data_IF_826804871762
#
_entry.id   IF_826804871762
#
_cell.length_a   1.000
_cell.length_b   1.000
_cell.length_c   1.000
_cell.angle_alpha   90.00
_cell.angle_beta   90.00
_cell.angle_gamma   90.00
#
_symmetry.space_group_name_H-M   'P 1'
#
loop_
_entity.id
_entity.type
_entity.pdbx_description
1 polymer ?
#
# COMPACT_ATOMS: atom_id res chain seq x y z
N UNK A 1 1.83 79.70 -0.25
CA UNK A 1 1.35 78.66 0.73
C UNK A 1 1.20 77.45 -0.11
N UNK A 2 2.64 77.06 -0.02
CA UNK A 2 2.47 75.58 -1.47
C UNK A 2 2.86 74.21 -0.57
N UNK A 3 1.70 73.21 -1.02
CA UNK A 3 1.37 72.52 0.03
C UNK A 3 2.20 71.22 -0.64
N UNK A 4 3.07 70.55 -0.07
CA UNK A 4 4.05 69.19 -0.35
C UNK A 4 3.01 68.04 -0.15
N UNK A 5 2.44 67.40 -1.33
CA UNK A 5 2.49 65.63 -1.48
C UNK A 5 2.97 64.75 -0.84
N UNK A 6 3.72 64.47 0.67
CA UNK A 6 4.29 63.41 0.50
C UNK A 6 3.44 61.71 0.04
N UNK A 7 3.88 60.76 -1.20
CA UNK A 7 3.01 59.92 -1.77
C UNK A 7 4.22 58.26 -0.92
N UNK A 8 3.40 58.13 0.32
CA UNK A 8 4.05 57.02 1.33
C UNK A 8 4.20 55.52 0.10
N UNK A 9 4.58 55.51 -0.81
CA UNK A 9 4.80 54.12 -1.64
C UNK A 9 5.20 53.02 -1.16
N UNK A 10 3.63 51.96 -0.17
CA UNK A 10 4.15 50.91 0.61
C UNK A 10 4.91 49.78 -0.39
N UNK A 11 5.55 48.93 -0.07
CA UNK A 11 6.10 48.33 -1.39
C UNK A 11 5.91 47.01 -0.61
N UNK A 12 4.71 46.39 -1.28
CA UNK A 12 4.46 45.02 -0.43
C UNK A 12 5.61 44.18 -1.15
N UNK A 13 6.62 43.76 0.11
CA UNK A 13 7.23 42.42 0.17
C UNK A 13 5.76 41.09 0.04
N UNK A 14 5.55 40.54 -1.29
CA UNK A 14 5.29 39.36 -1.35
C UNK A 14 5.86 38.04 -0.69
N UNK A 15 6.36 38.10 0.44
CA UNK A 15 6.71 37.08 0.91
C UNK A 15 5.89 35.34 0.24
N UNK A 16 6.73 34.65 -0.21
CA UNK A 16 6.60 33.73 -0.93
C UNK A 16 6.56 32.61 0.19
N UNK A 17 5.30 32.07 0.59
CA UNK A 17 5.08 30.79 1.53
C UNK A 17 5.69 30.10 0.83
N UNK A 18 6.58 29.36 0.66
CA UNK A 18 7.00 28.19 0.43
C UNK A 18 6.31 27.08 1.48
N UNK A 19 4.78 26.62 0.72
CA UNK A 19 4.72 25.18 2.00
C UNK A 19 5.88 24.29 2.73
N UNK A 20 5.92 24.25 4.00
CA UNK A 20 6.86 23.33 4.52
C UNK A 20 7.34 22.32 3.89
N UNK A 21 7.50 21.75 3.49
CA UNK A 21 8.30 20.56 3.21
C UNK A 21 7.76 19.61 4.00
N UNK A 22 6.99 17.91 3.87
CA UNK A 22 6.52 17.16 4.63
C UNK A 22 7.53 16.75 5.76
N UNK A 23 8.84 16.51 5.20
CA UNK A 23 9.73 15.99 6.13
C UNK A 23 10.15 17.55 7.78
N UNK A 24 9.68 18.73 7.18
CA UNK A 24 9.41 19.51 8.41
C UNK A 24 8.28 19.53 9.50
N UNK A 25 7.40 19.59 8.73
CA UNK A 25 6.09 19.05 9.47
C UNK A 25 5.85 17.95 10.18
N UNK A 26 6.83 16.76 10.08
CA UNK A 26 6.79 15.78 10.56
C UNK A 26 7.71 15.59 11.63
N UNK A 27 8.82 16.24 10.96
CA UNK A 27 9.82 16.67 12.59
C UNK A 27 9.61 17.59 13.56
N UNK A 28 8.79 18.16 13.19
CA UNK A 28 8.63 19.33 14.34
C UNK A 28 7.21 18.69 14.89
N UNK A 29 6.17 17.78 14.21
CA UNK A 29 5.31 17.28 15.32
C UNK A 29 5.94 16.40 16.03
N UNK A 30 7.04 15.34 15.61
CA UNK A 30 7.74 14.62 16.71
C UNK A 30 6.91 13.06 16.31
N UNK A 31 6.07 13.15 15.14
CA UNK A 31 5.36 12.20 14.74
C UNK A 31 4.89 11.75 13.26
N UNK A 32 5.35 10.57 12.67
CA UNK A 32 5.03 10.18 11.44
C UNK A 32 3.72 9.42 11.68
N UNK A 33 2.47 10.19 10.81
CA UNK A 33 1.29 9.62 10.61
C UNK A 33 0.83 8.66 9.50
N UNK A 34 0.54 7.20 10.02
CA UNK A 34 0.90 6.29 9.28
C UNK A 34 -0.63 5.44 8.90
N UNK A 35 -1.25 5.59 7.85
CA UNK A 35 -2.24 4.77 7.01
C UNK A 35 -2.00 3.28 6.70
N UNK A 36 -2.82 2.58 7.66
CA UNK A 36 -3.46 1.10 6.91
C UNK A 36 -4.76 0.71 6.95
N UNK A 37 -4.69 -0.84 6.52
CA UNK A 37 -6.12 -1.12 6.97
C UNK A 37 -6.13 -2.38 8.28
N UNK A 38 -5.23 -2.42 8.76
CA UNK A 38 -5.08 -3.30 9.94
C UNK A 38 -6.00 -4.71 9.96
N UNK A 39 -6.33 -5.23 8.87
CA UNK A 39 -7.38 -6.28 8.48
C UNK A 39 -6.73 -6.84 7.42
N UNK A 40 -4.98 -7.45 6.64
CA UNK A 40 -4.35 -7.17 5.62
C UNK A 40 -2.83 -8.16 6.28
N UNK A 41 -3.60 -9.34 6.83
CA UNK A 41 -2.27 -10.02 7.06
C UNK A 41 -1.53 -10.83 5.64
N UNK A 42 -0.36 -10.99 5.94
CA UNK A 42 0.82 -10.70 7.52
C UNK A 42 1.59 -9.40 6.91
N UNK A 43 0.98 -8.10 6.16
CA UNK A 43 1.55 -6.95 6.37
C UNK A 43 0.58 -6.22 6.95
N UNK A 44 -0.58 -6.25 7.49
CA UNK A 44 -0.59 -5.30 8.67
C UNK A 44 -2.10 -5.66 9.37
N UNK A 45 -2.36 -6.56 10.36
CA UNK A 45 -3.77 -7.21 10.64
C UNK A 45 -3.39 -6.68 12.37
N UNK A 46 -4.55 -7.06 13.15
CA UNK A 46 -4.55 -7.04 14.61
C UNK A 46 -4.31 -8.87 15.00
N UNK A 47 -3.71 -9.40 16.14
CA UNK A 47 -3.39 -10.30 16.78
C UNK A 47 -4.43 -10.92 17.42
N UNK A 48 -4.18 -11.72 17.91
CA UNK A 48 -5.73 -12.31 19.12
C UNK A 48 -6.23 -11.33 20.06
N UNK A 49 -5.02 -10.45 20.82
CA UNK A 49 -4.95 -9.74 21.52
C UNK A 49 -5.81 -8.50 21.31
N UNK A 50 -5.79 -7.66 19.81
CA UNK A 50 -6.26 -6.55 19.12
C UNK A 50 -5.16 -6.01 19.17
N UNK A 51 -4.28 -6.38 19.17
CA UNK A 51 -2.99 -5.50 18.98
C UNK A 51 -2.62 -5.23 17.13
N UNK A 52 -2.52 -4.07 17.24
CA UNK A 52 -2.04 -4.05 15.56
C UNK A 52 -0.14 -4.62 15.44
N UNK A 53 -0.57 -5.53 14.42
CA UNK A 53 1.03 -6.22 13.72
C UNK A 53 1.07 -6.32 12.71
N UNK A 54 1.78 -6.64 12.27
CA UNK A 54 2.59 -7.29 10.63
C UNK A 54 3.61 -6.62 10.22
N UNK A 55 3.77 -7.04 9.03
CA UNK A 55 5.54 -6.86 8.45
C UNK A 55 5.26 -5.07 8.06
N UNK A 56 4.19 -4.80 7.74
CA UNK A 56 4.51 -2.78 7.44
C UNK A 56 4.11 -2.37 8.72
N UNK A 57 3.82 -2.87 9.87
CA UNK A 57 3.69 -2.37 11.12
C UNK A 57 5.29 -2.46 11.70
N UNK A 58 5.65 -3.67 11.59
CA UNK A 58 7.16 -3.28 11.84
C UNK A 58 7.86 -2.75 11.15
N UNK A 59 8.19 -2.59 9.72
CA UNK A 59 8.68 -1.62 8.95
C UNK A 59 8.45 -0.20 9.00
N UNK A 60 7.10 0.27 9.43
CA UNK A 60 6.50 1.89 9.48
C UNK A 60 7.57 2.16 10.64
N UNK A 61 7.25 1.21 11.43
CA UNK A 61 7.87 1.38 13.21
C UNK A 61 9.86 1.94 12.91
N UNK A 62 10.08 0.83 12.20
CA UNK A 62 11.88 0.95 11.77
C UNK A 62 12.13 2.06 11.29
N UNK A 63 11.13 2.59 10.21
CA UNK A 63 11.43 3.66 9.17
C UNK A 63 11.32 4.74 10.26
N UNK A 64 9.85 4.64 11.42
CA UNK A 64 9.80 6.40 12.29
C UNK A 64 11.19 6.83 13.01
N UNK A 65 11.64 5.58 13.64
CA UNK A 65 12.96 5.44 14.50
C UNK A 65 14.23 5.97 13.32
N UNK A 66 14.36 5.44 12.05
CA UNK A 66 15.36 6.35 11.59
C UNK A 66 14.74 7.59 10.93
N UNK A 67 13.78 8.40 10.90
CA UNK A 67 13.45 9.67 11.01
C UNK A 67 13.31 10.23 12.51
N UNK A 68 13.64 9.65 13.37
CA UNK A 68 14.05 10.16 14.48
C UNK A 68 12.58 10.99 15.33
N UNK A 69 11.13 10.11 14.64
CA UNK A 69 9.63 10.59 15.09
C UNK A 69 9.14 9.45 15.76
N UNK A 70 7.89 8.95 16.16
CA UNK A 70 7.05 8.30 17.14
C UNK A 70 6.33 7.85 15.61
N UNK A 71 6.09 6.23 15.57
CA UNK A 71 4.92 6.11 14.45
C UNK A 71 3.36 6.34 15.27
N UNK A 72 2.52 7.15 14.83
CA UNK A 72 1.26 7.47 14.81
C UNK A 72 0.43 6.86 13.90
N UNK A 73 -0.43 5.62 14.30
CA UNK A 73 -0.79 4.15 13.25
C UNK A 73 -2.69 5.00 12.90
N UNK A 74 -3.17 4.74 12.19
CA UNK A 74 -4.40 4.85 12.00
C UNK A 74 -5.09 3.80 10.78
N UNK A 75 -5.81 3.11 11.73
CA UNK A 75 -6.71 1.91 10.55
C UNK A 75 -7.58 2.33 9.81
N UNK A 76 -8.17 1.77 8.70
CA UNK A 76 -9.52 2.36 7.59
C UNK A 76 -9.64 1.42 6.67
N UNK A 77 -11.10 1.27 5.83
CA UNK A 77 -10.40 0.43 4.96
C UNK A 77 -10.03 0.90 3.55
N UNK A 78 -9.25 0.36 2.57
CA UNK A 78 -8.51 0.37 1.42
C UNK A 78 -9.05 1.43 0.47
N UNK A 79 -10.23 1.79 0.83
CA UNK A 79 -11.00 2.67 -0.73
C UNK A 79 -10.64 4.22 -0.05
N UNK A 80 -10.61 4.12 1.42
CA UNK A 80 -10.47 5.54 2.07
C UNK A 80 -9.10 5.93 1.65
N UNK A 81 -8.19 5.28 1.99
CA UNK A 81 -6.74 5.31 2.55
C UNK A 81 -6.05 6.29 1.98
N UNK A 82 -6.38 6.07 0.15
CA UNK A 82 -5.26 7.15 -0.44
C UNK A 82 -5.86 8.25 -0.74
N UNK A 83 -7.46 8.25 -0.16
CA UNK A 83 -8.61 9.48 -0.61
C UNK A 83 -8.31 10.53 0.52
N UNK A 84 -7.49 9.36 2.01
CA UNK A 84 -7.20 10.25 3.12
C UNK A 84 -6.22 11.07 3.09
N UNK A 85 -5.14 10.13 2.23
CA UNK A 85 -3.60 10.87 2.11
C UNK A 85 -4.13 12.10 1.35
N UNK A 86 -4.71 11.89 0.55
CA UNK A 86 -4.42 13.51 -0.59
C UNK A 86 -5.22 14.27 0.06
N UNK A 87 -6.00 14.33 1.28
CA UNK A 87 -6.83 15.26 2.18
C UNK A 87 -5.94 15.80 3.36
N UNK A 88 -4.63 15.17 3.13
CA UNK A 88 -3.60 15.17 4.44
C UNK A 88 -3.56 14.66 5.79
N UNK A 89 -4.88 13.97 5.99
CA UNK A 89 -5.07 13.40 7.21
C UNK A 89 -4.00 12.21 7.60
N UNK A 90 -3.25 12.24 6.79
CA UNK A 90 -2.07 11.04 6.82
C UNK A 90 -1.15 11.93 6.03
N UNK A 91 0.62 11.35 6.49
CA UNK A 91 2.13 11.71 5.93
C UNK A 91 1.71 10.41 5.24
N UNK A 92 1.48 9.26 5.44
CA UNK A 92 2.08 8.22 4.43
C UNK A 92 1.00 7.10 4.79
N UNK A 93 1.05 5.86 3.48
CA UNK A 93 0.44 5.08 3.41
C UNK A 93 1.34 3.45 3.43
N UNK A 94 0.84 2.59 4.19
CA UNK A 94 1.86 1.56 4.47
C UNK A 94 0.61 -0.04 4.10
N UNK A 95 0.40 -0.12 2.84
CA UNK A 95 -0.69 -1.34 2.52
C UNK A 95 -0.45 -1.67 1.37
N UNK A 96 0.42 -2.58 0.62
CA UNK A 96 0.99 -2.96 -0.11
C UNK A 96 0.62 -1.81 -1.86
N UNK A 97 0.74 -0.64 -1.17
CA UNK A 97 0.36 0.18 -2.35
C UNK A 97 1.24 -0.32 -3.82
N UNK A 98 0.74 -0.44 -4.39
CA UNK A 98 1.47 -0.79 -5.67
C UNK A 98 1.91 0.47 -6.61
N UNK A 99 2.84 0.89 -6.84
CA UNK A 99 3.74 2.09 -7.59
C UNK A 99 3.00 1.74 -9.28
N UNK A 100 2.19 2.99 -9.67
CA UNK A 100 1.24 2.31 -11.00
C UNK A 100 1.41 3.96 -11.18
N UNK A 101 1.51 4.60 -12.58
CA UNK A 101 1.60 5.60 -13.03
C UNK A 101 0.54 7.05 -13.11
N UNK A 102 -1.16 5.96 -12.87
CA UNK A 102 -1.90 6.62 -12.39
C UNK A 102 -1.66 7.54 -10.90
N UNK A 103 -1.34 6.46 -9.93
CA UNK A 103 -1.46 7.04 -9.14
C UNK A 103 0.01 7.87 -8.28
N UNK A 104 1.25 8.12 -9.18
CA UNK A 104 2.32 8.94 -9.71
C UNK A 104 1.41 9.80 -10.23
N UNK A 105 0.45 10.39 -10.35
CA UNK A 105 -0.09 11.57 -11.05
C UNK A 105 -0.52 12.13 -9.78
N UNK A 106 -0.61 11.56 -8.89
CA UNK A 106 -1.25 12.36 -7.33
C UNK A 106 -0.16 12.22 -6.50
N UNK A 107 0.07 10.81 -6.16
CA UNK A 107 1.27 10.96 -5.36
C UNK A 107 2.94 10.70 -5.68
N UNK A 108 3.38 11.32 -4.93
CA UNK A 108 4.98 10.98 -4.43
C UNK A 108 5.30 9.40 -3.70
N UNK A 109 6.06 8.28 -4.13
CA UNK A 109 6.42 7.40 -3.61
C UNK A 109 7.80 7.09 -3.10
N UNK A 110 8.26 6.18 -2.32
CA UNK A 110 9.63 5.92 -1.82
C UNK A 110 9.70 5.00 -3.24
N UNK A 111 11.19 4.94 -2.87
CA UNK A 111 11.60 3.55 -3.24
C UNK A 111 11.02 2.47 -3.01
N UNK A 112 10.99 1.34 -4.27
CA UNK A 112 9.88 0.12 -3.53
C UNK A 112 10.47 -0.71 -2.58
N UNK A 113 9.86 -1.00 -1.08
CA UNK A 113 9.87 -2.07 -0.04
C UNK A 113 9.99 -2.98 -0.42
N UNK A 114 8.72 -3.66 -1.45
CA UNK A 114 8.38 -5.41 -1.67
C UNK A 114 8.36 -5.37 -3.58
N UNK A 115 8.58 -6.70 -3.99
CA UNK A 115 8.61 -6.61 -5.47
C UNK A 115 7.65 -8.15 -5.13
N UNK A 116 6.65 -7.82 -5.80
CA UNK A 116 5.25 -9.51 -5.88
C UNK A 116 4.91 -9.04 -7.06
N UNK A 117 3.49 -10.30 -7.05
CA UNK A 117 3.04 -10.50 -8.36
C UNK A 117 1.43 -10.56 -7.86
N UNK A 118 0.54 -9.96 -8.71
CA UNK A 118 -0.41 -10.19 -8.61
C UNK A 118 -0.98 -12.17 -8.75
N UNK A 119 -1.48 -12.56 -7.94
CA UNK A 119 -2.10 -14.32 -8.05
C UNK A 119 -3.11 -14.15 -8.01
N UNK A 120 -4.01 -15.95 -9.24
CA UNK A 120 -5.54 -15.93 -8.42
C UNK A 120 -5.53 -16.75 -7.34
N UNK A 121 -6.88 -16.77 -6.92
CA UNK A 121 -7.09 -18.14 -5.46
C UNK A 121 -8.15 -18.20 -5.92
N UNK A 122 -8.65 -20.05 -6.12
CA UNK A 122 -9.30 -20.56 -6.09
C UNK A 122 -9.86 -21.51 -5.40
N UNK A 123 -10.80 -22.03 -5.35
CA UNK A 123 -11.57 -23.15 -4.40
C UNK A 123 -10.25 -24.67 -4.32
N UNK A 124 -9.97 -25.36 -3.46
CA UNK A 124 -9.42 -26.25 -3.12
C UNK A 124 -9.40 -27.22 -4.36
N UNK A 125 -11.30 -27.83 -4.74
CA UNK A 125 -11.90 -28.73 -5.41
C UNK A 125 -11.52 -28.37 -7.06
N UNK A 126 -11.79 -26.83 -7.22
CA UNK A 126 -11.47 -26.89 -8.76
C UNK A 126 -10.46 -26.89 -9.59
N UNK A 127 -11.18 -27.55 -11.00
CA UNK A 127 -10.13 -28.50 -11.22
C UNK A 127 -10.06 -27.92 -12.66
N UNK A 128 -10.47 -26.80 -13.07
CA UNK A 128 -10.62 -25.60 -14.40
C UNK A 128 -9.04 -25.24 -13.86
N UNK A 129 -8.28 -25.37 -14.92
CA UNK A 129 -6.84 -25.17 -14.99
C UNK A 129 -6.78 -22.85 -15.23
N UNK A 130 -7.20 -22.33 -14.96
CA UNK A 130 -7.31 -20.59 -15.39
C UNK A 130 -5.78 -20.18 -15.43
N UNK A 131 -5.08 -20.14 -16.61
CA UNK A 131 -3.48 -19.89 -16.15
C UNK A 131 -3.61 -17.87 -16.42
N UNK A 132 -4.92 -17.23 -16.42
CA UNK A 132 -4.77 -16.28 -16.03
C UNK A 132 -5.97 -15.13 -16.45
N UNK A 133 -6.56 -14.44 -16.31
CA UNK A 133 -7.50 -13.42 -16.40
C UNK A 133 -8.38 -13.77 -17.65
N UNK A 134 -7.99 -14.00 -19.11
CA UNK A 134 -8.81 -14.67 -19.59
C UNK A 134 -9.22 -15.58 -19.79
N UNK A 135 -9.15 -16.48 -19.06
CA UNK A 135 -10.08 -17.77 -18.95
C UNK A 135 -11.21 -17.81 -17.95
N UNK A 136 -11.24 -16.86 -17.03
CA UNK A 136 -12.09 -16.08 -16.48
C UNK A 136 -13.48 -15.20 -17.35
N UNK A 137 -13.53 -15.82 -18.55
CA UNK A 137 -14.10 -15.06 -19.30
C UNK A 137 -16.17 -15.28 -18.82
N UNK A 138 -16.77 -14.84 -18.50
CA UNK A 138 -18.14 -15.28 -17.99
C UNK A 138 -18.52 -15.65 -16.39
N UNK A 139 -17.13 -15.42 -15.72
CA UNK A 139 -17.08 -15.93 -14.18
C UNK A 139 -17.15 -14.59 -13.61
N UNK A 140 -17.55 -14.88 -12.43
CA UNK A 140 -17.86 -14.18 -11.09
C UNK A 140 -16.34 -14.52 -10.42
N UNK A 141 -15.72 -12.83 -10.15
CA UNK A 141 -14.48 -12.21 -9.69
C UNK A 141 -14.50 -11.41 -8.47
N UNK A 142 -14.04 -12.46 -7.28
CA UNK A 142 -14.15 -11.19 -6.16
C UNK A 142 -12.92 -10.35 -6.33
N UNK A 143 -13.19 -9.34 -5.92
CA UNK A 143 -12.22 -8.00 -6.02
C UNK A 143 -11.96 -7.27 -4.99
N UNK A 144 -11.27 -6.61 -4.37
CA UNK A 144 -11.48 -5.50 -3.28
C UNK A 144 -11.21 -4.13 -4.44
N UNK A 145 -12.19 -3.30 -4.05
CA UNK A 145 -12.46 -1.94 -4.56
C UNK A 145 -11.80 -0.91 -4.63
N UNK A 146 -11.57 -0.40 -5.13
CA UNK A 146 -10.66 0.85 -5.49
C UNK A 146 -9.17 -0.20 -5.64
N UNK A 147 -8.83 -1.01 -5.65
CA UNK A 147 -7.61 -1.80 -5.83
C UNK A 147 -6.85 -2.08 -7.28
N UNK A 148 -5.91 -1.77 -7.49
CA UNK A 148 -5.16 -2.49 -8.91
C UNK A 148 -5.83 -3.60 -9.46
N UNK A 149 -6.05 -4.60 -8.87
CA UNK A 149 -6.45 -5.64 -8.97
C UNK A 149 -8.04 -5.20 -9.51
N UNK A 150 -8.64 -4.40 -9.20
CA UNK A 150 -10.17 -4.40 -9.26
C UNK A 150 -10.16 -3.56 -11.15
N UNK A 151 -9.13 -2.92 -11.00
CA UNK A 151 -8.63 -2.11 -12.24
C UNK A 151 -8.09 -3.36 -13.81
N UNK A 152 -7.33 -3.99 -13.07
CA UNK A 152 -6.85 -5.37 -14.14
C UNK A 152 -7.85 -6.23 -14.38
N UNK A 153 -8.83 -6.66 -13.63
CA UNK A 153 -10.08 -7.03 -13.83
C UNK A 153 -10.96 -6.62 -14.84
N UNK A 154 -11.04 -4.86 -14.86
CA UNK A 154 -11.90 -4.76 -15.11
C UNK A 154 -11.47 -4.24 -16.88
N UNK A 155 -10.24 -3.94 -16.91
CA UNK A 155 -9.58 -4.00 -18.58
C UNK A 155 -9.38 -4.65 -18.97
N UNK A 156 -8.97 -6.08 -18.41
CA UNK A 156 -9.62 -7.13 -19.32
C UNK A 156 -10.42 -7.81 -20.12
N UNK A 157 -12.25 -6.86 -19.39
CA UNK A 157 -13.40 -7.02 -19.81
C UNK A 157 -14.04 -8.96 -19.43
N UNK A 158 -15.12 -8.76 -19.39
CA UNK A 158 -15.93 -10.64 -19.77
C UNK A 158 -15.98 -10.82 -18.48
N UNK A 159 -15.54 -10.24 -17.73
CA UNK A 159 -15.63 -11.02 -16.28
C UNK A 159 -16.19 -10.14 -15.29
N UNK A 160 -17.46 -10.66 -14.27
CA UNK A 160 -18.23 -10.26 -13.73
C UNK A 160 -17.64 -9.83 -12.59
N UNK A 161 -17.07 -8.65 -12.05
CA UNK A 161 -16.33 -8.19 -11.00
C UNK A 161 -17.30 -7.98 -9.74
N UNK A 162 -16.67 -8.73 -8.47
CA UNK A 162 -17.79 -8.33 -7.46
C UNK A 162 -16.65 -7.87 -6.48
N UNK A 163 -17.75 -6.58 -5.83
CA UNK A 163 -16.29 -5.55 -5.40
C UNK A 163 -16.43 -5.86 -3.84
N UNK A 164 -15.59 -5.99 -3.46
CA UNK A 164 -15.59 -6.18 -1.53
C UNK A 164 -14.64 -5.09 -0.48
N UNK A 165 -14.98 -5.07 0.58
CA UNK A 165 -14.27 -3.94 1.30
C UNK A 165 -13.07 -4.79 1.37
N UNK A 166 -12.57 -5.63 2.06
CA UNK A 166 -11.47 -6.61 2.18
C UNK A 166 -11.24 -7.96 1.53
N UNK A 167 -9.95 -8.27 1.77
CA UNK A 167 -9.89 -9.52 1.08
C UNK A 167 -10.33 -11.09 2.09
N UNK A 168 -10.41 -10.62 3.42
CA UNK A 168 -10.87 -11.52 4.22
C UNK A 168 -12.58 -12.40 3.51
N UNK A 169 -13.35 -10.75 3.13
CA UNK A 169 -15.08 -11.23 2.63
C UNK A 169 -14.66 -11.95 1.67
N UNK A 170 -14.14 -11.35 0.65
CA UNK A 170 -13.68 -12.45 -0.96
C UNK A 170 -13.16 -13.88 -0.82
N UNK A 171 -12.43 -13.86 0.35
CA UNK A 171 -12.29 -15.52 0.50
C UNK A 171 -13.08 -16.17 1.62
N UNK A 172 -14.12 -15.77 1.89
CA UNK A 172 -15.11 -15.97 2.56
C UNK A 172 -16.43 -16.52 1.37
N UNK A 173 -16.26 -15.50 0.30
CA UNK A 173 -17.95 -15.86 -0.62
C UNK A 173 -16.89 -16.59 -1.53
N UNK A 174 -15.35 -16.91 -1.82
CA UNK A 174 -15.05 -17.74 -2.89
C UNK A 174 -15.33 -18.92 -2.54
N UNK A 175 -14.88 -19.15 -1.05
CA UNK A 175 -14.79 -20.73 -0.34
C UNK A 175 -16.86 -21.63 -0.38
N UNK A 176 -17.55 -20.56 0.01
CA UNK A 176 -19.04 -20.83 -0.17
C UNK A 176 -19.65 -20.49 -1.85
N UNK A 177 -18.51 -20.09 -2.90
CA UNK A 177 -18.62 -20.59 -4.31
C UNK A 177 -19.91 -18.99 -4.34
N UNK A 178 -19.55 -18.17 -3.99
CA UNK A 178 -20.49 -17.12 -4.28
C UNK A 178 -19.68 -16.31 -5.42
N UNK A 179 -18.73 -16.49 -5.70
CA UNK A 179 -17.83 -16.14 -6.59
C UNK A 179 -16.51 -17.09 -7.02
N UNK A 180 -16.37 -17.32 -8.49
CA UNK A 180 -15.44 -18.13 -8.80
C UNK A 180 -14.05 -18.15 -8.77
N UNK A 181 -13.50 -17.09 -8.59
CA UNK A 181 -12.04 -16.83 -8.52
C UNK A 181 -11.78 -15.55 -7.65
N UNK A 182 -10.88 -14.91 -7.03
CA UNK A 182 -9.84 -14.06 -6.29
C UNK A 182 -8.81 -13.81 -7.09
N UNK A 183 -8.37 -12.61 -7.13
CA UNK A 183 -7.10 -12.11 -7.05
C UNK A 183 -6.43 -11.25 -6.08
N UNK A 184 -5.33 -11.35 -5.46
CA UNK A 184 -4.04 -10.74 -4.43
C UNK A 184 -2.89 -10.53 -4.49
N UNK A 185 -2.09 -10.33 -3.47
CA UNK A 185 -0.86 -10.43 -3.59
C UNK A 185 -0.16 -11.61 -3.10
N UNK A 186 0.59 -12.14 -4.28
CA UNK A 186 1.25 -13.82 -4.10
C UNK A 186 2.46 -13.58 -2.96
N UNK A 187 2.12 -12.92 -2.00
CA UNK A 187 2.85 -12.83 -0.86
C UNK A 187 2.08 -12.80 0.65
N UNK A 188 0.72 -12.65 0.20
CA UNK A 188 -0.61 -12.59 1.35
C UNK A 188 -0.86 -13.75 1.05
N UNK A 189 -1.05 -14.72 -0.28
CA UNK A 189 -2.08 -15.91 -0.72
C UNK A 189 -1.48 -17.20 0.69
N UNK A 190 -0.26 -17.55 0.49
CA UNK A 190 0.51 -18.47 1.80
C UNK A 190 -0.06 -18.39 2.95
N UNK A 191 0.05 -17.45 3.79
CA UNK A 191 -0.82 -16.84 4.95
C UNK A 191 -1.70 -16.94 5.26
N UNK A 192 -2.56 -16.42 4.20
CA UNK A 192 -4.23 -16.47 4.27
C UNK A 192 -4.66 -17.96 4.23
N UNK A 193 -4.02 -19.04 3.24
CA UNK A 193 -4.29 -19.71 3.15
C UNK A 193 -4.04 -21.19 3.91
N UNK A 194 -3.04 -20.45 4.88
CA UNK A 194 -3.03 -20.83 6.23
C UNK A 194 -3.51 -20.85 7.40
N UNK A 195 -3.78 -19.45 7.50
CA UNK A 195 -4.89 -19.04 9.10
C UNK A 195 -5.86 -19.09 8.65
N UNK A 196 -6.33 -18.76 7.43
CA UNK A 196 -8.29 -18.88 7.20
C UNK A 196 -8.55 -20.38 7.58
N UNK A 197 -8.19 -21.36 6.98
CA UNK A 197 -8.52 -22.57 6.78
C UNK A 197 -9.47 -23.33 6.06
N UNK A 198 -9.62 -21.88 4.99
CA UNK A 198 -10.49 -22.28 3.81
C UNK A 198 -10.45 -23.16 3.09
N UNK A 199 -11.03 -23.78 2.40
CA UNK A 199 -10.80 -24.92 1.02
C UNK A 199 -10.46 -24.14 0.16
N UNK A 200 -9.49 -23.25 0.11
CA UNK A 200 -9.27 -22.88 -0.93
C UNK A 200 -7.37 -22.80 -1.90
N UNK A 201 -7.16 -23.28 -2.76
CA UNK A 201 -5.64 -22.60 -2.95
C UNK A 201 -5.03 -21.54 -4.34
N UNK A 202 -3.68 -21.62 -4.07
CA UNK A 202 -3.28 -20.91 -4.87
C UNK A 202 -3.41 -21.31 -6.20
N UNK A 203 -3.72 -19.83 -7.44
CA UNK A 203 -3.64 -20.28 -8.57
C UNK A 203 -3.02 -19.57 -9.49
N UNK A 204 -2.60 -19.30 -10.49
CA UNK A 204 -1.95 -19.39 -11.46
C UNK A 204 -1.10 -17.75 -11.41
N UNK A 205 -0.06 -16.82 -11.51
CA UNK A 205 0.50 -15.82 -11.26
C UNK A 205 -0.22 -15.16 -12.37
N UNK A 206 -0.85 -13.97 -12.40
CA UNK A 206 -1.26 -12.73 -13.18
C UNK A 206 -0.21 -11.40 -13.49
N UNK A 207 -0.10 -11.52 -15.02
CA UNK A 207 0.89 -10.28 -15.02
C UNK A 207 2.16 -10.44 -14.55
N UNK A 208 2.79 -9.92 -14.68
CA UNK A 208 4.84 -9.46 -14.30
C UNK A 208 4.69 -9.05 -12.73
N UNK A 209 5.74 -8.75 -12.59
CA UNK A 209 6.39 -8.39 -11.26
C UNK A 209 5.47 -6.65 -10.87
N UNK A 210 5.08 -6.51 -9.76
CA UNK A 210 4.93 -5.01 -9.47
C UNK A 210 5.72 -4.67 -7.94
N UNK A 211 5.91 -3.03 -8.12
CA UNK A 211 6.69 -2.62 -7.18
C UNK A 211 5.31 -1.84 -6.02
N UNK A 212 5.81 -2.55 -5.00
CA UNK A 212 4.88 -1.18 -3.94
C UNK A 212 5.94 -0.67 -3.12
N UNK A 213 5.42 0.57 -2.92
CA UNK A 213 6.01 2.07 -2.23
C UNK A 213 4.99 2.54 -1.59
N UNK A 214 6.21 3.55 -0.49
CA UNK A 214 5.12 4.62 0.57
C UNK A 214 4.91 5.47 -0.50
N UNK A 215 3.29 5.82 -0.49
CA UNK A 215 2.98 6.89 -1.05
C UNK A 215 2.50 8.20 -0.18
N UNK A 216 2.86 9.34 -0.28
CA UNK A 216 2.81 10.59 -0.21
C UNK A 216 2.36 11.85 -0.66
N UNK A 217 2.19 12.97 0.26
CA UNK A 217 1.67 14.05 -0.89
C UNK A 217 2.82 14.41 -1.75
N UNK A 218 2.55 15.54 -3.21
CA UNK A 218 3.52 15.32 -4.18
C UNK A 218 4.31 16.82 -4.05
N UNK A 219 5.90 16.89 -4.48
CA UNK A 219 6.26 18.21 -4.48
C UNK A 219 6.57 18.00 -2.68
N UNK A 220 7.20 16.79 -2.04
CA UNK A 220 7.64 17.06 -0.80
C UNK A 220 9.46 16.43 -1.18
N UNK A 221 10.29 16.82 -1.96
CA UNK A 221 11.30 16.11 -2.18
C UNK A 221 12.12 16.18 -1.31
N UNK A 222 12.36 16.81 0.10
CA UNK A 222 13.31 16.49 1.38
C UNK A 222 12.44 15.08 2.01
N UNK A 223 11.29 14.75 2.13
CA UNK A 223 10.62 13.97 2.62
C UNK A 223 10.88 12.61 1.77
N UNK A 224 11.12 12.58 0.43
CA UNK A 224 11.05 11.69 -0.36
C UNK A 224 12.51 11.13 -0.23
N UNK A 225 13.51 11.77 -0.04
CA UNK A 225 14.69 11.77 0.01
C UNK A 225 15.41 11.10 1.42
N UNK A 226 14.47 11.51 2.82
CA UNK A 226 14.87 10.94 3.86
C UNK A 226 14.13 9.37 4.08
N UNK A 227 13.24 9.00 3.77
CA UNK A 227 11.89 8.15 3.68
C UNK A 227 13.28 7.07 3.15
N UNK A 228 13.63 7.50 1.69
CA UNK A 228 14.56 6.70 0.88
C UNK A 228 15.62 6.53 1.92
N UNK A 229 16.30 7.33 2.24
CA UNK A 229 17.72 7.19 2.80
C UNK A 229 17.50 6.06 4.68
N UNK A 230 16.59 6.01 4.85
CA UNK A 230 15.49 5.11 5.78
C UNK A 230 15.70 3.81 5.37
N UNK A 231 14.92 3.56 4.29
CA UNK A 231 14.86 2.30 4.07
C UNK A 231 16.35 1.95 3.12
N UNK A 232 17.13 2.55 2.91
CA UNK A 232 18.74 2.20 2.49
C UNK A 232 19.18 1.86 3.75
N UNK A 233 19.14 2.59 4.69
CA UNK A 233 19.57 2.55 6.55
C UNK A 233 19.00 1.18 7.04
N UNK A 234 17.98 0.74 6.39
CA UNK A 234 17.29 -0.35 7.29
C UNK A 234 17.81 -1.71 6.77
N UNK A 235 17.88 -1.65 5.13
CA UNK A 235 19.08 -2.82 4.06
C UNK A 235 20.08 -2.79 5.10
N UNK A 236 20.81 -1.63 5.08
CA UNK A 236 22.50 -2.00 4.75
C UNK A 236 22.75 -2.84 6.82
N UNK A 237 21.66 -2.39 7.76
CA UNK A 237 22.09 -2.64 8.71
C UNK A 237 21.37 -3.74 9.17
N UNK A 238 20.82 -4.47 8.40
CA UNK A 238 19.91 -5.81 8.11
C UNK A 238 18.29 -5.88 8.62
N UNK A 239 17.87 -5.04 8.81
CA UNK A 239 16.82 -5.05 9.84
C UNK A 239 15.56 -5.16 9.14
N UNK A 240 15.22 -4.45 7.73
CA UNK A 240 14.62 -5.18 6.76
C UNK A 240 14.66 -6.28 6.65
N UNK A 241 16.02 -7.26 6.22
CA UNK A 241 16.18 -8.60 6.15
C UNK A 241 15.12 -9.03 7.37
N UNK A 242 15.60 -8.80 8.27
CA UNK A 242 15.19 -9.49 9.77
C UNK A 242 13.72 -9.30 9.66
N UNK A 243 12.87 -8.64 9.65
CA UNK A 243 11.40 -7.94 9.72
C UNK A 243 11.03 -9.54 8.17
N UNK A 244 11.50 -8.87 7.21
CA UNK A 244 10.73 -9.34 6.33
C UNK A 244 10.79 -11.18 6.52
N UNK A 245 12.15 -11.89 6.76
CA UNK A 245 12.12 -13.32 6.66
C UNK A 245 11.54 -13.58 7.98
N UNK A 246 10.96 -12.50 9.13
CA UNK A 246 10.06 -12.96 9.90
C UNK A 246 8.63 -13.36 9.72
N UNK A 247 8.19 -12.62 8.74
CA UNK A 247 6.58 -12.67 8.07
C UNK A 247 6.55 -13.54 6.73
N UNK A 248 7.79 -13.33 5.90
CA UNK A 248 7.51 -14.43 4.67
C UNK A 248 8.38 -15.30 4.27
N UNK A 249 9.71 -15.48 5.34
CA UNK A 249 10.40 -16.37 5.26
C UNK A 249 11.70 -15.90 4.42
N UNK A 250 11.48 -15.01 3.52
CA UNK A 250 12.31 -14.32 1.79
C UNK A 250 12.38 -13.19 2.74
N UNK A 251 13.61 -12.64 1.48
CA UNK A 251 13.70 -11.06 1.55
C UNK A 251 12.87 -10.74 0.50
N UNK A 252 11.73 -10.17 0.67
CA UNK A 252 10.57 -9.35 0.07
C UNK A 252 11.01 -8.42 -0.98
N UNK A 253 12.13 -7.83 -0.56
CA UNK A 253 12.44 -6.51 -1.72
C UNK A 253 12.94 -6.78 -2.75
N UNK A 254 12.91 -8.23 -3.17
CA UNK A 254 13.87 -8.91 -4.20
C UNK A 254 12.45 -9.63 -5.01
N UNK A 255 12.63 -9.25 -6.33
CA UNK A 255 11.96 -10.24 -7.30
C UNK A 255 12.02 -11.31 -6.92
N UNK A 256 10.50 -12.69 -7.07
CA UNK A 256 10.83 -13.62 -6.77
C UNK A 256 11.07 -14.05 -7.71
N UNK A 257 12.51 -15.35 -7.67
CA UNK A 257 13.23 -16.29 -8.28
C UNK A 257 11.81 -16.77 -9.47
N UNK A 258 12.35 -16.93 -10.87
CA UNK A 258 11.37 -17.21 -11.88
C UNK A 258 11.54 -18.70 -11.66
N UNK A 259 10.55 -19.10 -11.61
CA UNK A 259 9.71 -20.64 -11.43
C UNK A 259 10.03 -21.28 -12.55
#
# INVERSE_FOLDING_TARGET
MKKTLITLSLLGFAANVYAADLLETVQQRGTLKIALEGTYPPFNFKDKEQKLTGFEVELATALAQKLKVKPEFTTGEWSGLLAGLQGGKFDVVLNQVSITDKRKEVFDFSQPYTISSAQLIVRKNETRAFKGLADLAGKKMGVTQGSNYAEMVKAQGGIEAKFYPSAAEIFQDLAQGRVDAAINDSLLIPFALKEAKLPLKAGAPVGGTTQMGIPFAKGNPKFKAAIDNALNALHKDGTFKKISVKWFGIDVSKAPAAR
#
